data_IF_154169215648
#
_entry.id   IF_154169215648
#
_cell.length_a   1.000
_cell.length_b   1.000
_cell.length_c   1.000
_cell.angle_alpha   90.00
_cell.angle_beta   90.00
_cell.angle_gamma   90.00
#
_symmetry.space_group_name_H-M   'P 1'
#
loop_
_entity.id
_entity.type
_entity.pdbx_description
1 polymer ?
#
# COMPACT_ATOMS: atom_id res chain seq x y z
N UNK A 1 60.29 -26.38 -14.67
CA UNK A 1 60.32 -24.77 -14.72
C UNK A 1 58.65 -24.66 -14.30
N UNK A 2 57.83 -25.79 -13.81
CA UNK A 2 56.91 -25.76 -12.96
C UNK A 2 56.51 -25.36 -11.48
N UNK A 3 58.36 -24.56 -10.62
CA UNK A 3 57.76 -24.09 -9.63
C UNK A 3 57.19 -22.89 -8.68
N UNK A 4 57.80 -21.23 -9.89
CA UNK A 4 57.23 -19.91 -9.43
C UNK A 4 55.95 -19.87 -10.02
N UNK A 5 54.97 -20.47 -10.48
CA UNK A 5 53.36 -20.37 -11.11
C UNK A 5 52.61 -20.83 -10.11
N UNK A 6 52.92 -22.13 -9.53
CA UNK A 6 52.26 -22.57 -8.38
C UNK A 6 52.24 -21.47 -7.00
N UNK A 7 53.50 -21.26 -7.26
CA UNK A 7 53.58 -20.32 -5.71
C UNK A 7 52.59 -19.02 -6.16
N UNK A 8 52.94 -18.37 -7.34
CA UNK A 8 52.16 -17.44 -7.31
C UNK A 8 50.73 -17.34 -7.59
N UNK A 9 50.12 -18.72 -8.18
CA UNK A 9 48.83 -19.10 -8.48
C UNK A 9 48.10 -18.63 -6.59
N UNK A 10 48.90 -19.87 -5.98
CA UNK A 10 48.64 -20.38 -4.21
C UNK A 10 48.37 -18.65 -3.53
N UNK A 11 49.73 -17.53 -3.91
CA UNK A 11 49.18 -16.47 -2.84
C UNK A 11 48.41 -15.76 -3.95
N UNK A 12 48.13 -15.55 -5.16
CA UNK A 12 46.85 -14.85 -5.56
C UNK A 12 45.19 -15.31 -4.72
N UNK A 13 45.58 -16.90 -4.99
CA UNK A 13 44.08 -17.62 -4.26
C UNK A 13 44.17 -17.20 -2.77
N UNK A 14 45.61 -16.69 -1.95
CA UNK A 14 45.19 -16.87 -0.51
C UNK A 14 44.60 -14.83 -0.65
N UNK A 15 45.34 -14.03 -1.16
CA UNK A 15 44.74 -12.55 -1.52
C UNK A 15 42.91 -12.85 -2.02
N UNK A 16 42.67 -13.32 -2.43
CA UNK A 16 41.46 -13.74 -2.94
C UNK A 16 40.38 -14.14 -1.96
N UNK A 17 40.74 -14.88 -1.05
CA UNK A 17 39.69 -15.65 0.14
C UNK A 17 39.84 -14.45 0.93
N UNK A 18 41.47 -13.96 1.65
CA UNK A 18 40.72 -12.70 2.51
C UNK A 18 40.29 -11.68 2.40
N UNK A 19 40.54 -11.58 1.24
CA UNK A 19 39.71 -10.40 0.75
C UNK A 19 38.27 -10.64 1.10
N UNK A 20 38.12 -11.66 0.06
CA UNK A 20 36.28 -12.22 0.18
C UNK A 20 35.93 -12.34 1.60
N UNK A 21 36.77 -12.78 2.92
CA UNK A 21 36.63 -12.84 3.97
C UNK A 21 36.34 -11.77 4.86
N UNK A 22 37.23 -10.63 4.80
CA UNK A 22 36.75 -9.17 4.80
C UNK A 22 35.80 -8.74 4.83
N UNK A 23 35.71 -8.59 3.27
CA UNK A 23 34.54 -8.24 2.67
C UNK A 23 33.29 -8.70 3.09
N UNK A 24 32.70 -9.72 3.33
CA UNK A 24 31.89 -10.75 3.90
C UNK A 24 31.33 -10.03 5.56
N UNK A 25 32.99 -10.13 6.19
CA UNK A 25 32.82 -10.11 7.39
C UNK A 25 32.36 -8.69 7.93
N UNK A 26 33.06 -7.95 7.31
CA UNK A 26 32.32 -6.28 7.39
C UNK A 26 30.95 -6.21 6.78
N UNK A 27 30.86 -6.84 5.83
CA UNK A 27 29.17 -6.90 5.72
C UNK A 27 28.35 -7.02 6.68
N UNK A 28 28.43 -8.33 7.26
CA UNK A 28 28.01 -8.92 8.56
C UNK A 28 27.53 -7.96 9.54
N UNK A 29 28.75 -7.22 9.70
CA UNK A 29 29.10 -6.38 11.30
C UNK A 29 27.94 -4.74 10.71
N UNK A 30 27.62 -4.38 9.80
CA UNK A 30 27.10 -3.58 9.29
C UNK A 30 25.71 -3.35 9.56
N UNK A 31 25.31 -2.47 10.61
CA UNK A 31 23.69 -2.18 10.50
C UNK A 31 22.80 -2.51 9.32
N UNK A 32 23.53 -1.50 8.55
CA UNK A 32 23.03 -1.54 6.85
C UNK A 32 23.72 -2.24 5.86
N UNK A 33 23.96 -3.66 6.58
CA UNK A 33 24.79 -4.25 5.28
C UNK A 33 23.95 -4.91 3.95
N UNK A 34 24.82 -4.57 2.91
CA UNK A 34 24.04 -5.38 1.18
C UNK A 34 23.89 -6.76 1.57
N UNK A 35 22.73 -6.89 1.05
CA UNK A 35 21.91 -8.44 0.91
C UNK A 35 22.47 -8.92 0.32
N UNK A 36 23.55 -9.94 0.28
CA UNK A 36 24.58 -10.37 -0.30
C UNK A 36 23.02 -11.48 -1.64
N UNK A 37 22.04 -11.83 -1.33
CA UNK A 37 21.27 -12.45 -1.87
C UNK A 37 19.66 -11.35 -2.57
N UNK A 38 20.06 -10.88 -2.90
CA UNK A 38 18.53 -9.83 -3.34
C UNK A 38 17.45 -10.85 -3.98
N UNK A 39 16.31 -10.96 -4.00
CA UNK A 39 15.12 -11.35 -4.29
C UNK A 39 14.95 -10.88 -5.04
N UNK A 40 15.63 -11.29 -6.67
CA UNK A 40 15.22 -10.23 -7.79
C UNK A 40 13.78 -10.49 -8.62
N UNK A 41 13.58 -11.97 -8.20
CA UNK A 41 12.30 -12.35 -9.18
C UNK A 41 11.53 -11.88 -8.57
N UNK A 42 11.32 -11.97 -7.15
CA UNK A 42 10.53 -11.45 -5.75
C UNK A 42 9.85 -10.09 -6.72
N UNK A 43 10.99 -8.82 -6.78
CA UNK A 43 11.06 -7.65 -7.08
C UNK A 43 10.42 -7.30 -8.27
N UNK A 44 11.02 -8.68 -9.85
CA UNK A 44 10.61 -8.47 -11.15
C UNK A 44 8.90 -8.98 -11.16
N UNK A 45 8.78 -9.95 -10.13
CA UNK A 45 7.00 -10.48 -9.79
C UNK A 45 6.18 -9.20 -9.49
N UNK A 46 6.42 -8.82 -8.74
CA UNK A 46 6.03 -7.30 -7.72
C UNK A 46 6.01 -6.08 -9.07
N UNK A 47 7.23 -6.01 -9.39
CA UNK A 47 7.12 -4.98 -10.82
C UNK A 47 5.87 -5.15 -11.78
N UNK A 48 5.71 -6.46 -12.34
CA UNK A 48 4.97 -7.01 -13.18
C UNK A 48 3.75 -7.17 -12.46
N UNK A 49 3.28 -7.76 -11.59
CA UNK A 49 2.10 -7.51 -11.11
C UNK A 49 1.66 -6.06 -10.90
N UNK A 50 2.30 -5.17 -10.50
CA UNK A 50 2.22 -3.53 -10.64
C UNK A 50 1.89 -3.04 -11.80
N UNK A 51 1.90 -3.58 -13.19
CA UNK A 51 1.40 -3.31 -14.35
C UNK A 51 3.02 -1.92 -14.79
N UNK A 52 4.01 -2.26 -14.16
CA UNK A 52 4.91 -1.50 -14.27
C UNK A 52 4.72 -0.24 -13.60
N UNK A 53 4.18 0.40 -12.72
CA UNK A 53 4.07 1.41 -11.85
C UNK A 53 4.97 0.69 -10.82
N UNK A 54 5.41 2.00 -10.09
CA UNK A 54 6.20 1.63 -9.05
C UNK A 54 5.53 1.00 -8.09
N UNK A 55 5.94 -0.39 -7.31
CA UNK A 55 5.70 -1.22 -7.04
C UNK A 55 6.29 -0.93 -4.85
N UNK A 56 5.12 -1.32 -4.11
CA UNK A 56 5.94 -1.52 -2.55
C UNK A 56 5.77 -2.18 -2.08
N UNK A 57 6.41 -3.03 -1.41
CA UNK A 57 6.59 -4.30 -0.93
C UNK A 57 5.90 -4.16 0.54
N UNK A 58 5.86 -5.64 1.46
CA UNK A 58 4.97 -5.55 2.54
C UNK A 58 5.56 -4.36 3.70
N UNK A 59 6.70 -4.74 3.71
CA UNK A 59 7.65 -3.72 4.53
C UNK A 59 7.51 -2.52 4.46
N UNK A 60 7.94 -1.87 3.16
CA UNK A 60 7.47 -0.82 2.80
C UNK A 60 6.14 0.10 3.18
N UNK A 61 5.20 -0.62 2.94
CA UNK A 61 3.96 -0.45 3.14
C UNK A 61 3.51 -0.21 4.86
N UNK A 62 4.17 -1.20 5.48
CA UNK A 62 4.24 -1.16 6.45
C UNK A 62 4.69 0.33 7.42
N UNK A 63 6.08 0.51 7.24
CA UNK A 63 6.60 1.57 7.48
C UNK A 63 6.37 2.88 6.88
N UNK A 64 5.75 2.83 5.64
CA UNK A 64 4.93 4.39 5.52
C UNK A 64 3.63 4.37 5.99
N UNK A 65 2.47 3.36 6.60
CA UNK A 65 1.51 3.67 7.43
C UNK A 65 2.09 3.83 8.92
N UNK A 66 3.31 3.36 9.72
CA UNK A 66 2.99 3.35 11.04
C UNK A 66 3.95 4.86 10.62
N UNK A 67 4.79 5.82 9.79
CA UNK A 67 5.28 7.35 9.70
C UNK A 67 4.11 8.14 9.26
N UNK A 68 2.82 7.35 8.91
CA UNK A 68 1.95 8.02 8.27
C UNK A 68 2.39 9.12 6.78
N UNK A 69 3.45 8.56 6.23
CA UNK A 69 3.88 9.07 4.99
C UNK A 69 2.79 9.21 3.94
N UNK A 70 2.04 8.05 3.98
CA UNK A 70 1.12 7.61 2.65
C UNK A 70 -0.29 7.79 2.74
N UNK A 71 -1.43 8.20 1.98
CA UNK A 71 -2.64 7.99 1.63
C UNK A 71 -2.90 6.63 1.37
N UNK A 72 -3.49 5.56 1.57
CA UNK A 72 -4.00 4.54 1.22
C UNK A 72 -5.63 4.60 0.26
N UNK A 73 -5.24 3.49 -0.51
CA UNK A 73 -6.21 3.58 -1.65
C UNK A 73 -7.00 2.48 -1.72
N UNK A 74 -7.76 2.31 -1.41
CA UNK A 74 -8.59 0.85 -1.85
C UNK A 74 -9.39 0.82 -2.57
N UNK A 75 -9.03 -0.08 -4.19
CA UNK A 75 -9.51 -0.15 -5.45
C UNK A 75 -10.27 -1.16 -5.39
N UNK A 76 -11.06 -1.47 -3.95
CA UNK A 76 -12.16 -2.56 -3.79
C UNK A 76 -13.65 -2.54 -3.88
N UNK A 77 -14.42 -3.08 -4.40
CA UNK A 77 -16.10 -2.98 -4.33
C UNK A 77 -15.92 -2.73 -2.60
N UNK A 78 -16.91 -1.55 -2.49
CA UNK A 78 -17.64 -0.97 -1.30
C UNK A 78 -18.08 -2.54 0.11
N UNK A 79 -18.27 -2.81 -0.49
CA UNK A 79 -18.80 -4.11 0.15
C UNK A 79 -17.56 -4.80 0.81
N UNK A 80 -16.01 -5.18 0.03
CA UNK A 80 -14.73 -5.86 0.75
C UNK A 80 -14.48 -5.01 1.84
N UNK A 81 -14.28 -3.44 1.39
CA UNK A 81 -13.90 -2.45 1.97
C UNK A 81 -14.46 -2.54 3.70
N UNK A 82 -15.72 -2.39 3.30
CA UNK A 82 -16.84 -2.72 4.65
C UNK A 82 -16.17 -3.88 5.62
N UNK A 83 -16.19 -5.13 5.22
CA UNK A 83 -15.25 -6.45 5.76
C UNK A 83 -14.01 -6.26 6.34
N UNK A 84 -13.19 -5.13 5.93
CA UNK A 84 -12.16 -4.70 6.30
C UNK A 84 -10.98 -4.15 5.72
N UNK A 85 -10.27 -3.30 5.75
CA UNK A 85 -9.25 -2.47 4.93
C UNK A 85 -8.21 -2.03 5.83
N UNK A 86 -7.00 -1.66 5.27
CA UNK A 86 -5.84 -0.86 6.11
C UNK A 86 -6.53 0.57 6.83
N UNK A 87 -6.30 0.30 8.40
CA UNK A 87 -7.01 2.00 9.16
C UNK A 87 -6.57 3.24 8.30
N UNK A 88 -7.84 4.09 7.82
CA UNK A 88 -7.44 5.03 7.74
C UNK A 88 -7.62 5.01 5.80
N UNK A 89 -7.70 3.87 5.48
CA UNK A 89 -7.84 3.97 3.48
C UNK A 89 -8.75 4.61 3.41
N UNK A 90 -8.60 5.14 2.16
CA UNK A 90 -9.84 5.76 1.07
C UNK A 90 -10.72 4.56 0.33
N UNK A 91 -11.82 4.62 0.23
CA UNK A 91 -12.10 3.55 -0.70
C UNK A 91 -12.59 3.88 -1.81
N UNK A 92 -12.08 3.78 -3.08
CA UNK A 92 -11.92 4.52 -4.56
C UNK A 92 -11.95 3.51 -5.49
N UNK A 93 -13.03 2.49 -5.46
CA UNK A 93 -13.70 1.29 -6.33
C UNK A 93 -13.46 1.65 -8.13
N UNK A 94 -12.62 0.34 -8.79
CA UNK A 94 -12.20 1.30 -10.28
C UNK A 94 -13.19 1.45 -10.87
N UNK A 95 -14.10 1.00 -10.78
CA UNK A 95 -15.78 0.97 -11.61
C UNK A 95 -16.66 1.53 -11.29
N UNK A 96 -16.29 2.34 -10.11
CA UNK A 96 -17.19 3.67 -9.66
C UNK A 96 -16.03 5.08 -9.37
N UNK A 97 -14.76 5.51 -10.09
CA UNK A 97 -14.15 5.86 -10.36
C UNK A 97 -14.36 7.23 -10.77
N UNK A 98 -15.15 7.45 -11.80
CA UNK A 98 -15.93 9.01 -12.22
C UNK A 98 -16.87 9.48 -10.87
N UNK A 99 -17.30 8.66 -10.39
CA UNK A 99 -18.36 8.93 -8.84
C UNK A 99 -17.73 9.68 -8.28
N UNK A 100 -16.83 8.84 -7.59
CA UNK A 100 -16.65 8.88 -6.47
C UNK A 100 -14.95 10.01 -6.41
N UNK A 101 -14.19 9.72 -7.30
CA UNK A 101 -12.97 10.50 -7.57
C UNK A 101 -12.99 11.96 -7.55
N UNK A 102 -14.05 12.81 -7.83
CA UNK A 102 -14.41 13.97 -7.69
C UNK A 102 -14.27 14.45 -6.08
N UNK A 103 -15.41 13.78 -5.67
CA UNK A 103 -14.85 14.03 -4.21
C UNK A 103 -14.11 13.60 -3.14
N UNK A 104 -13.05 13.07 -3.77
CA UNK A 104 -11.50 12.96 -3.10
C UNK A 104 -10.81 14.06 -3.76
N UNK A 105 -10.84 14.14 -4.82
CA UNK A 105 -9.63 14.95 -5.48
C UNK A 105 -8.75 15.70 -4.90
N UNK A 106 -8.95 17.07 -4.48
CA UNK A 106 -8.30 17.90 -3.35
C UNK A 106 -7.55 17.05 -2.39
N UNK A 107 -7.97 15.91 -1.67
CA UNK A 107 -7.26 14.93 -0.61
C UNK A 107 -6.26 14.39 -1.07
N UNK A 108 -6.76 13.81 -3.18
CA UNK A 108 -5.74 12.60 -3.56
C UNK A 108 -4.67 14.02 -3.96
N UNK A 109 -4.69 14.84 -4.43
CA UNK A 109 -3.88 15.89 -5.15
C UNK A 109 -3.04 16.67 -4.31
N UNK A 110 -3.04 16.75 -2.52
CA UNK A 110 -2.32 16.79 -1.77
C UNK A 110 -1.56 15.95 -0.72
N UNK A 111 -1.95 14.91 -0.82
CA UNK A 111 -1.28 14.25 -0.66
C UNK A 111 0.13 13.46 -0.65
N UNK A 112 1.56 13.42 -0.06
CA UNK A 112 2.52 13.14 -0.68
C UNK A 112 2.85 12.29 -1.21
N UNK A 113 2.13 10.88 -1.34
CA UNK A 113 2.30 9.69 -1.35
C UNK A 113 1.03 8.70 -1.32
N UNK A 114 0.73 8.03 -2.01
CA UNK A 114 -0.12 7.46 -2.64
C UNK A 114 -0.33 5.85 -3.09
N UNK A 115 -0.98 4.82 -2.00
CA UNK A 115 0.12 4.00 -2.11
C UNK A 115 -1.76 2.57 -2.42
N UNK A 116 -2.22 2.51 -3.77
CA UNK A 116 -3.09 2.03 -4.08
C UNK A 116 -2.97 0.27 -3.75
N UNK A 117 -4.39 -0.45 -3.40
CA UNK A 117 -4.03 -2.10 -3.25
C UNK A 117 -5.46 -2.74 -3.55
N UNK A 118 -5.55 -3.64 -3.59
CA UNK A 118 -6.52 -4.75 -3.65
C UNK A 118 -6.76 -5.94 -2.83
N UNK A 119 -7.35 -7.02 -3.36
CA UNK A 119 -7.24 -7.92 -2.36
C UNK A 119 -6.04 -8.72 -2.70
N UNK A 120 -4.90 -8.41 -3.65
CA UNK A 120 -3.56 -8.84 -3.85
C UNK A 120 -3.42 -10.14 -4.74
N UNK A 121 -2.16 -10.58 -5.01
CA UNK A 121 -1.71 -11.99 -5.99
C UNK A 121 -2.73 -11.88 -7.18
N UNK A 122 -3.44 -12.15 -7.87
CA UNK A 122 -4.05 -11.96 -9.17
C UNK A 122 -4.45 -11.00 -9.29
N UNK A 123 -5.35 -9.46 -8.44
CA UNK A 123 -6.04 -8.98 -8.65
C UNK A 123 -5.66 -7.51 -9.12
N UNK A 124 -6.06 -7.21 -10.50
CA UNK A 124 -5.72 -6.03 -11.33
C UNK A 124 -6.29 -4.92 -11.29
N UNK A 125 -7.13 -4.64 -10.32
CA UNK A 125 -7.88 -3.37 -9.91
C UNK A 125 -6.88 -2.33 -9.28
N UNK A 126 -5.61 -2.60 -8.38
CA UNK A 126 -5.21 -1.30 -7.78
C UNK A 126 -4.34 -1.15 -8.70
N UNK A 127 -3.93 -1.91 -10.11
CA UNK A 127 -3.56 -1.35 -11.61
C UNK A 127 -3.89 0.01 -12.13
N UNK A 128 -5.49 -0.86 -12.19
CA UNK A 128 -5.67 -0.17 -13.11
C UNK A 128 -6.31 1.67 -12.45
N UNK A 129 -6.86 1.06 -10.95
CA UNK A 129 -6.53 2.51 -10.47
C UNK A 129 -5.53 3.52 -10.24
N UNK A 130 -4.25 2.59 -10.20
CA UNK A 130 -3.35 4.00 -10.59
C UNK A 130 -3.03 3.98 -11.82
N UNK A 131 -3.31 3.72 -12.98
CA UNK A 131 -3.40 4.21 -14.13
C UNK A 131 -4.70 5.34 -14.54
N UNK A 132 -5.72 4.98 -14.32
CA UNK A 132 -6.72 5.85 -14.08
C UNK A 132 -6.32 7.56 -13.56
N UNK A 133 -5.68 6.88 -12.16
CA UNK A 133 -5.08 8.40 -11.62
C UNK A 133 -3.63 8.98 -12.15
N UNK A 134 -3.19 8.29 -12.58
CA UNK A 134 -2.13 8.68 -13.41
C UNK A 134 -2.81 9.79 -14.97
N UNK A 135 -3.77 8.89 -15.58
CA UNK A 135 -4.30 10.06 -16.65
C UNK A 135 -5.23 10.92 -16.04
N UNK A 136 -5.36 11.16 -14.48
CA UNK A 136 -6.04 12.90 -14.19
C UNK A 136 -4.83 13.59 -13.43
N UNK A 137 -3.46 13.10 -13.95
CA UNK A 137 -2.23 13.79 -13.15
C UNK A 137 -1.58 13.47 -11.89
N UNK A 138 -2.34 12.51 -11.13
CA UNK A 138 -2.14 12.29 -10.26
C UNK A 138 -0.83 10.99 -10.14
N UNK A 139 0.42 11.59 -10.19
CA UNK A 139 1.81 10.68 -10.47
C UNK A 139 2.49 9.66 -9.46
N UNK A 140 1.73 10.76 -7.87
CA UNK A 140 2.90 10.33 -7.22
C UNK A 140 2.04 8.96 -6.31
N UNK A 141 1.68 7.97 -6.73
CA UNK A 141 0.40 6.95 -6.77
C UNK A 141 1.87 5.45 -6.55
N UNK A 142 2.08 4.64 -6.15
CA UNK A 142 2.40 3.06 -6.17
C UNK A 142 1.34 2.15 -5.53
N UNK A 143 1.67 1.24 -6.29
CA UNK A 143 1.02 -0.36 -6.48
C UNK A 143 1.30 -0.93 -4.97
N UNK A 144 0.54 -1.45 -4.25
CA UNK A 144 1.08 -2.78 -3.19
C UNK A 144 0.56 -3.96 -3.70
N UNK A 145 0.71 -4.45 -4.36
CA UNK A 145 0.60 -5.94 -5.11
C UNK A 145 0.03 -6.62 -4.28
N UNK A 146 0.92 -7.11 -3.11
CA UNK A 146 0.33 -8.17 -2.03
C UNK A 146 -0.93 -7.39 -1.65
N UNK A 147 -1.44 -6.54 -1.69
CA UNK A 147 -2.94 -6.16 -1.15
C UNK A 147 -2.90 -6.49 0.22
N UNK A 148 -4.60 -6.19 0.67
CA UNK A 148 -4.90 -6.85 1.86
C UNK A 148 -4.64 -7.49 2.15
N UNK A 149 -5.42 -8.95 1.60
CA UNK A 149 -4.58 -10.09 2.13
C UNK A 149 -3.24 -10.84 2.87
N UNK A 150 -2.43 -10.15 2.19
CA UNK A 150 -0.65 -9.79 3.02
C UNK A 150 -0.45 -9.00 3.80
N UNK A 151 -1.61 -7.37 3.96
CA UNK A 151 -1.46 -7.19 4.91
C UNK A 151 -1.99 -7.88 6.17
N UNK A 152 -3.12 -8.19 6.45
CA UNK A 152 -3.90 -9.10 7.12
C UNK A 152 -3.36 -10.12 7.34
N UNK A 153 -2.85 -11.13 6.73
CA UNK A 153 -1.59 -12.29 7.17
C UNK A 153 -0.40 -11.68 7.84
N UNK A 154 0.10 -10.97 7.35
CA UNK A 154 1.46 -10.65 8.20
C UNK A 154 0.85 -9.98 9.47
N UNK A 155 -0.52 -9.86 10.71
CA UNK A 155 -1.26 -9.19 11.79
C UNK A 155 -1.11 -7.78 11.57
N UNK A 156 -1.19 -7.32 11.09
CA UNK A 156 -1.17 -5.78 10.56
C UNK A 156 -2.89 -5.20 11.39
N UNK A 157 -3.15 -3.96 11.99
CA UNK A 157 -4.41 -3.66 12.03
C UNK A 157 -5.10 -3.69 10.86
N UNK A 158 -6.67 -3.89 10.90
CA UNK A 158 -7.38 -3.99 10.59
C UNK A 158 -8.48 -2.95 10.92
N UNK A 159 -9.28 -2.22 9.79
CA UNK A 159 -10.33 -1.24 10.12
C UNK A 159 -11.73 -2.11 9.46
N UNK A 160 -12.69 -1.92 10.38
CA UNK A 160 -14.10 -2.37 9.32
C UNK A 160 -14.82 -1.15 9.11
N UNK A 161 -16.05 -1.50 8.35
CA UNK A 161 -16.95 -0.31 8.11
C UNK A 161 -16.52 0.42 7.56
N UNK A 162 -17.14 2.18 7.67
CA UNK A 162 -17.03 3.15 6.80
C UNK A 162 -15.64 3.89 6.75
N UNK A 163 -14.93 3.71 7.62
CA UNK A 163 -13.93 3.67 7.71
C UNK A 163 -13.98 5.46 8.44
N UNK A 164 -12.95 5.54 9.69
CA UNK A 164 -13.65 6.71 10.38
C UNK A 164 -13.15 8.25 10.02
N UNK A 165 -11.81 8.42 8.68
CA UNK A 165 -11.49 9.57 8.45
C UNK A 165 -11.65 9.87 6.98
N UNK A 166 -12.07 9.31 6.16
CA UNK A 166 -12.02 9.50 4.59
C UNK A 166 -13.51 9.53 3.94
N UNK A 167 -14.84 9.20 4.75
CA UNK A 167 -15.93 9.57 3.88
C UNK A 167 -16.75 10.87 4.72
N UNK A 168 -16.34 11.26 5.67
CA UNK A 168 -17.19 12.41 6.57
C UNK A 168 -17.53 13.47 5.92
N UNK A 169 -17.13 13.99 5.05
CA UNK A 169 -17.41 14.84 3.98
C UNK A 169 -18.30 15.06 2.85
N UNK A 170 -19.00 13.98 2.83
CA UNK A 170 -19.54 13.28 1.55
C UNK A 170 -20.74 13.01 2.25
N UNK A 171 -21.59 12.91 3.51
CA UNK A 171 -22.88 12.18 3.95
C UNK A 171 -23.58 13.35 4.83
N UNK A 172 -23.28 14.88 4.98
CA UNK A 172 -23.92 15.53 5.73
C UNK A 172 -25.44 16.54 5.03
N UNK A 173 -25.71 15.94 3.69
CA UNK A 173 -26.66 16.32 2.85
C UNK A 173 -28.17 15.52 2.80
N UNK A 174 -28.61 14.69 3.75
CA UNK A 174 -29.64 14.72 3.36
C UNK A 174 -30.63 13.89 5.22
N UNK A 175 -31.47 14.55 5.07
CA UNK A 175 -33.10 14.02 5.91
C UNK A 175 -32.77 13.73 7.45
N UNK A 176 -32.97 15.37 8.02
CA UNK A 176 -33.71 15.60 9.49
C UNK A 176 -35.06 15.25 9.43
N UNK A 177 -35.53 14.62 9.41
CA UNK A 177 -36.53 13.97 8.90
C UNK A 177 -37.37 14.33 11.04
N UNK A 178 -37.96 15.16 11.01
CA UNK A 178 -38.31 15.85 12.12
C UNK A 178 -39.44 14.67 12.94
N UNK A 179 -39.23 14.00 14.01
CA UNK A 179 -40.17 13.43 14.68
C UNK A 179 -41.43 14.43 14.77
N UNK A 180 -42.82 13.86 14.38
CA UNK A 180 -43.99 14.22 14.23
C UNK A 180 -44.61 14.90 15.69
N UNK A 181 -45.03 15.95 15.83
CA UNK A 181 -45.73 16.90 16.64
C UNK A 181 -46.82 15.87 16.90
N UNK A 182 -47.23 15.35 17.86
CA UNK A 182 -48.18 14.82 17.99
C UNK A 182 -49.07 15.83 19.21
N UNK A 183 -49.98 16.58 18.16
CA UNK A 183 -51.40 17.78 18.92
C UNK A 183 -51.87 16.72 19.64
N UNK A 184 -52.15 16.88 21.16
CA UNK A 184 -53.17 16.21 21.78
C UNK A 184 -54.29 17.44 21.84
N UNK A 185 -55.22 16.91 21.06
CA UNK A 185 -56.85 17.08 21.24
C UNK A 185 -57.18 17.13 22.55
N UNK A 186 -57.69 17.69 23.28
CA UNK A 186 -58.32 17.99 24.62
C UNK A 186 -59.72 18.05 24.13
N UNK A 187 -60.27 17.12 25.10
CA UNK A 187 -61.48 16.87 25.38
C UNK A 187 -62.30 17.11 26.46
N UNK A 188 -63.17 18.02 26.28
CA UNK A 188 -64.16 18.58 27.35
C UNK A 188 -65.26 17.97 27.00
N UNK A 189 -65.86 17.28 28.24
CA UNK A 189 -67.54 16.78 28.29
C UNK A 189 -68.22 17.18 29.56
N UNK A 190 -68.81 17.82 29.82
CA UNK A 190 -69.69 17.94 30.49
C UNK A 190 -70.43 16.37 31.36
#
# INVERSE_FOLDING_TARGET
>A
MRGPVKRSLLQALGIILISLALGLGVNAFRADGIPLVERWSEKLAQKQQAGGFPAVSLAETVAAFTRGEALFLDARDLDFYKLGHIPGALNLPVQEFERVFPRMRERLETAPWLIAYCDGGSCEASVELTEKLFLVGIDRVSVFPGGFQQWKDSGQAVEQGEGTRGQQAAGSGQGASRPGEKSGKGEKGS
#
